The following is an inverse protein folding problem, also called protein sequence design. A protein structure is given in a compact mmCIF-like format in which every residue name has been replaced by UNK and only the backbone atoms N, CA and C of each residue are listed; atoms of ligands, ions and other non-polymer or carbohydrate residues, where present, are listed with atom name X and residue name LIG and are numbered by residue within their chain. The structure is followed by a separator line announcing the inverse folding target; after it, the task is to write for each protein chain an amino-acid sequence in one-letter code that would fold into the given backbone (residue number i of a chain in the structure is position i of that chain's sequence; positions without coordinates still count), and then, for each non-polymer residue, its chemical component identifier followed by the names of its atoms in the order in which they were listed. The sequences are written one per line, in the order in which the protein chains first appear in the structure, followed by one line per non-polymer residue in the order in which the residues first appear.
data_IF_428471172583
#
_entry.id   IF_428471172583
#
_cell.length_a   1.000
_cell.length_b   1.000
_cell.length_c   1.000
_cell.angle_alpha   90.00
_cell.angle_beta   90.00
_cell.angle_gamma   90.00
#
_symmetry.space_group_name_H-M   'P 1'
#
loop_
_entity.id
_entity.type
_entity.pdbx_description
1 polymer ?
#
# COMPACT_ATOMS: atom_id res chain seq x y z
N UNK A 1 -8.36 2.31 -6.02
CA UNK A 1 -6.84 1.49 -5.36
C UNK A 1 -5.75 2.65 -5.46
N UNK A 2 -5.28 3.17 -4.42
CA UNK A 2 -4.43 4.11 -5.05
C UNK A 2 -3.07 3.77 -6.23
N UNK A 3 -2.77 4.62 -6.77
CA UNK A 3 -1.82 4.65 -8.37
C UNK A 3 -0.58 4.98 -7.49
N UNK A 4 0.27 4.28 -8.09
CA UNK A 4 1.70 5.02 -7.69
C UNK A 4 1.78 5.29 -9.07
N UNK A 5 2.61 6.96 -9.52
CA UNK A 5 3.07 7.51 -10.68
C UNK A 5 1.68 6.83 -11.64
N UNK A 6 0.68 7.23 -11.20
CA UNK A 6 -0.39 7.36 -12.23
C UNK A 6 -1.09 5.70 -13.10
N UNK A 7 -0.30 4.72 -12.19
CA UNK A 7 -0.26 3.29 -12.18
C UNK A 7 -0.61 2.23 -11.27
N UNK A 8 -1.81 1.70 -11.60
CA UNK A 8 -1.75 0.17 -10.35
C UNK A 8 -0.13 0.07 -9.72
N UNK A 9 -0.70 0.00 -8.45
CA UNK A 9 0.63 -0.51 -7.66
C UNK A 9 0.17 -1.63 -7.22
N UNK A 10 1.13 -2.43 -7.56
CA UNK A 10 1.54 -4.16 -7.26
C UNK A 10 1.78 -4.49 -6.01
N UNK A 11 0.76 -5.68 -5.49
CA UNK A 11 1.32 -6.01 -4.03
C UNK A 11 2.29 -6.84 -4.40
N UNK A 12 3.49 -7.28 -2.88
CA UNK A 12 4.39 -8.25 -3.03
C UNK A 12 4.10 -9.53 -3.25
N UNK A 13 4.65 -10.40 -3.49
CA UNK A 13 3.92 -11.76 -3.69
C UNK A 13 4.58 -12.56 -2.53
N UNK A 14 3.42 -13.38 -1.55
CA UNK A 14 4.07 -13.70 -0.20
C UNK A 14 5.07 -14.80 -0.73
N UNK A 15 6.36 -14.39 0.30
CA UNK A 15 7.71 -15.52 0.02
C UNK A 15 6.98 -17.10 -0.04
N UNK A 16 7.37 -18.07 -0.86
CA UNK A 16 7.22 -19.44 -0.81
C UNK A 16 7.83 -19.79 0.41
N UNK A 17 6.81 -20.06 1.23
CA UNK A 17 7.49 -21.27 2.38
C UNK A 17 6.84 -21.08 3.49
N UNK A 18 6.29 -19.87 3.62
CA UNK A 18 5.68 -19.21 4.88
C UNK A 18 4.83 -19.91 5.52
N UNK A 19 4.86 -20.39 6.56
CA UNK A 19 4.37 -21.12 7.87
C UNK A 19 3.12 -20.42 8.37
N UNK A 20 2.15 -20.85 9.46
CA UNK A 20 1.28 -20.18 9.86
C UNK A 20 2.08 -19.94 11.26
N UNK A 21 2.86 -20.62 11.67
CA UNK A 21 3.64 -20.42 13.38
C UNK A 21 4.53 -19.23 13.23
N UNK A 22 5.22 -18.72 11.57
CA UNK A 22 6.26 -17.76 11.36
C UNK A 22 6.12 -16.01 11.87
N UNK A 23 6.96 -15.72 12.62
CA UNK A 23 6.77 -14.36 12.69
C UNK A 23 7.35 -13.63 11.31
N UNK A 24 6.15 -12.49 11.42
CA UNK A 24 6.26 -11.76 9.64
C UNK A 24 6.09 -9.92 10.56
N UNK A 25 6.44 -9.57 9.35
CA UNK A 25 6.05 -8.16 9.87
C UNK A 25 4.84 -7.73 8.55
N UNK A 26 3.35 -7.48 9.59
CA UNK A 26 2.65 -7.46 9.09
C UNK A 26 1.97 -5.56 8.31
N UNK A 27 1.87 -5.28 6.93
CA UNK A 27 1.18 -3.99 6.69
C UNK A 27 0.26 -4.33 6.26
N UNK A 28 -0.72 -3.60 7.44
CA UNK A 28 -2.14 -3.87 7.19
C UNK A 28 -3.01 -2.96 6.09
N UNK A 29 -2.23 -1.78 5.72
CA UNK A 29 -2.99 -0.83 4.90
C UNK A 29 -3.10 -1.19 3.00
N UNK A 30 -1.88 -2.55 3.30
CA UNK A 30 -1.89 -2.93 2.08
C UNK A 30 -2.18 -4.58 2.05
N UNK A 31 -1.97 -4.94 3.28
CA UNK A 31 -2.74 -6.85 3.68
C UNK A 31 -1.59 -7.21 2.77
N UNK A 32 -0.29 -6.86 2.99
CA UNK A 32 0.64 -7.55 2.74
C UNK A 32 2.00 -8.21 4.14
N UNK A 33 2.42 -9.16 3.87
CA UNK A 33 3.26 -9.21 5.13
C UNK A 33 4.93 -9.46 4.44
N UNK A 34 5.66 -9.63 5.19
CA UNK A 34 6.99 -9.85 5.26
C UNK A 34 7.91 -10.53 6.14
N UNK A 35 9.05 -10.94 5.54
CA UNK A 35 9.89 -11.99 6.46
C UNK A 35 10.94 -11.64 6.78
N UNK A 36 11.11 -10.21 6.15
CA UNK A 36 12.61 -9.37 6.59
C UNK A 36 12.13 -8.05 7.03
N UNK A 37 12.48 -7.47 7.93
CA UNK A 37 12.65 -5.83 8.24
C UNK A 37 13.30 -4.89 7.36
N UNK A 38 14.19 -5.60 6.41
CA UNK A 38 14.24 -4.79 5.17
C UNK A 38 13.71 -4.55 4.16
N UNK A 39 12.79 -5.59 3.75
CA UNK A 39 11.72 -5.49 2.66
C UNK A 39 10.86 -4.60 2.94
N UNK A 40 9.66 -4.62 4.53
CA UNK A 40 8.91 -4.33 5.32
C UNK A 40 9.49 -2.80 5.18
N UNK A 41 10.82 -2.60 5.45
CA UNK A 41 11.10 -0.80 5.53
C UNK A 41 11.23 -0.38 4.32
N UNK A 42 11.75 -0.73 3.23
CA UNK A 42 10.95 -0.64 1.89
C UNK A 42 9.88 -0.42 1.06
N UNK A 43 9.13 -1.41 1.34
CA UNK A 43 7.88 -0.85 1.34
C UNK A 43 7.45 0.21 2.40
N UNK A 44 7.71 0.32 3.62
CA UNK A 44 6.91 1.95 4.32
C UNK A 44 7.59 3.09 3.99
N UNK A 45 8.92 2.77 3.16
CA UNK A 45 9.18 4.21 2.05
C UNK A 45 8.77 4.25 0.81
N UNK A 46 8.43 3.55 0.73
CA UNK A 46 7.23 4.10 -0.83
C UNK A 46 6.26 4.27 -0.43
N UNK A 47 5.63 3.31 0.38
CA UNK A 47 3.88 4.02 1.05
C UNK A 47 3.55 4.88 1.04
N UNK A 48 5.08 5.79 2.39
CA UNK A 48 4.95 7.05 2.48
C UNK A 48 5.54 8.48 1.92
N UNK A 49 6.07 7.97 0.40
CA UNK A 49 6.44 8.60 -0.66
C UNK A 49 5.02 9.04 -1.16
N UNK A 50 5.39 10.59 -1.44
CA UNK A 50 3.89 11.45 -2.22
C UNK A 50 3.77 11.31 -3.65
N UNK A 51 3.82 9.93 -4.16
CA UNK A 51 4.26 9.74 -5.37
C UNK A 51 3.02 9.12 -5.76
N UNK A 52 1.66 9.10 -4.57
CA UNK A 52 0.71 8.84 -5.09
C UNK A 52 -0.28 9.75 -5.51
N UNK A 53 -1.34 8.77 -6.36
CA UNK A 53 -2.84 9.35 -6.69
C UNK A 53 -4.42 8.82 -6.20
N UNK A 54 -5.18 9.43 -5.84
CA UNK A 54 -6.58 8.74 -5.74
C UNK A 54 -7.19 8.44 -6.63
N UNK A 55 -7.30 6.95 -7.47
CA UNK A 55 -7.77 6.96 -8.39
C UNK A 55 -9.25 7.71 -8.82
N UNK A 56 -10.36 7.38 -7.85
CA UNK A 56 -11.53 8.59 -7.64
C UNK A 56 -11.78 9.72 -7.82
N UNK A 57 -10.69 10.79 -7.24
CA UNK A 57 -10.58 12.03 -6.83
C UNK A 57 -10.03 13.14 -7.98
N UNK A 58 -8.78 12.27 -8.59
CA UNK A 58 -7.69 11.90 -9.47
C UNK A 58 -6.57 13.64 -8.82
N UNK A 59 -6.83 13.54 -7.31
CA UNK A 59 -5.93 13.85 -6.24
C UNK A 59 -4.15 13.81 -6.32
N UNK A 60 -3.47 14.33 -6.64
CA UNK A 60 -1.88 13.62 -6.58
C UNK A 60 -1.15 14.42 -5.46
N UNK A 61 -0.05 14.04 -5.33
CA UNK A 61 0.73 14.49 -4.27
C UNK A 61 0.53 13.99 -3.45
N UNK A 62 0.25 12.78 -2.97
CA UNK A 62 -0.97 11.79 -1.85
C UNK A 62 0.62 11.20 -1.15
N UNK A 63 0.66 10.60 0.27
CA UNK A 63 1.08 9.20 0.08
C UNK A 63 -0.27 8.24 -0.19
N UNK A 64 0.48 6.76 -0.01
CA UNK A 64 -0.55 5.92 -0.33
C UNK A 64 -1.57 5.69 0.75
N UNK A 65 -1.63 6.64 2.15
CA UNK A 65 -2.75 6.31 3.03
C UNK A 65 -3.74 7.24 3.22
N UNK A 66 -2.94 8.68 2.09
CA UNK A 66 -3.87 9.86 2.47
C UNK A 66 -4.72 9.46 0.47
N UNK A 67 -4.08 8.48 -0.38
CA UNK A 67 -4.95 8.25 -1.40
C UNK A 67 -5.88 7.04 -0.84
N UNK A 68 -5.85 6.36 -0.14
CA UNK A 68 -6.74 5.41 0.68
C UNK A 68 -7.77 6.24 1.07
N UNK A 69 -7.49 7.30 2.18
CA UNK A 69 -8.89 7.95 2.76
C UNK A 69 -9.03 8.98 1.89
N UNK A 70 -8.54 9.31 0.84
CA UNK A 70 -9.72 9.99 -0.28
C UNK A 70 -10.38 9.04 -1.16
N UNK A 71 -9.63 7.74 -1.28
CA UNK A 71 -10.94 7.21 -1.94
C UNK A 71 -12.08 6.28 -1.07
N UNK A 72 -12.02 5.99 -0.11
CA UNK A 72 -13.32 6.18 1.00
C UNK A 72 -13.87 7.30 1.03
N UNK A 73 -13.61 8.26 1.04
CA UNK A 73 -14.39 9.46 1.25
C UNK A 73 -15.32 9.48 0.00
N UNK A 74 -14.71 9.66 -1.19
CA UNK A 74 -15.05 9.64 -2.63
C UNK A 74 -16.06 8.54 -2.76
N UNK A 75 -16.06 7.38 -2.42
CA UNK A 75 -16.81 6.20 -1.99
C UNK A 75 -18.41 5.85 -1.11
N UNK A 76 -18.03 6.71 -0.21
CA UNK A 76 -19.20 7.45 0.66
C UNK A 76 -20.02 8.33 0.55
N UNK A 77 -19.36 9.16 -0.52
CA UNK A 77 -20.19 10.38 -1.10
C UNK A 77 -20.95 10.00 -2.76
N UNK A 78 -20.86 8.66 -3.18
CA UNK A 78 -21.01 8.55 -4.14
C UNK A 78 -22.89 7.87 -4.12
#
# INVERSE_FOLDING_TARGET
MPLLNKKPIGRREVPPNVKLTDKVYYLEASNEIFTTYDEFFERMIQLNSTLFSCEYTGKTGLTYFEALDSEKQAMVSL
#
